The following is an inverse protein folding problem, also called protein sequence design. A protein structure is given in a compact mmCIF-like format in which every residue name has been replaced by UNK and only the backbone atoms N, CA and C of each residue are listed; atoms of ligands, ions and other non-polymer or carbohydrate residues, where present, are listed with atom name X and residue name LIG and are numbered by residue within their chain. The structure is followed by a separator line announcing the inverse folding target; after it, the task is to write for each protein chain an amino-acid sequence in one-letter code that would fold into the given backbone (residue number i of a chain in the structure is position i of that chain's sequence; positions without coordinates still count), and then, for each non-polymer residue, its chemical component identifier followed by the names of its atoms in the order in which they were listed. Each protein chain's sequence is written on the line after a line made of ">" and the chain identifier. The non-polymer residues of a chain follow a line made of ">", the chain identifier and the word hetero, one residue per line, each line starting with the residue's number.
data_IF_939216300943
#
_entry.id   IF_939216300943
#
_cell.length_a   1.000
_cell.length_b   1.000
_cell.length_c   1.000
_cell.angle_alpha   90.00
_cell.angle_beta   90.00
_cell.angle_gamma   90.00
#
_symmetry.space_group_name_H-M   'P 1'
#
loop_
_entity.id
_entity.type
_entity.pdbx_description
1 polymer ?
#
# COMPACT_ATOMS: atom_id res chain seq x y z
N UNK A 1 -13.91 -2.95 1.68
CA UNK A 1 -12.57 -3.45 2.45
C UNK A 1 -12.24 -2.03 2.85
N UNK A 2 -12.01 -2.25 4.29
CA UNK A 2 -11.36 -0.93 4.98
C UNK A 2 -9.77 -1.10 4.93
N UNK A 3 -9.71 0.39 4.57
CA UNK A 3 -8.20 0.53 4.23
C UNK A 3 -7.26 0.73 5.84
N UNK A 4 -6.30 -0.12 6.37
CA UNK A 4 -5.54 -0.07 7.16
C UNK A 4 -5.02 0.64 6.97
N UNK A 5 -4.34 2.10 7.39
CA UNK A 5 -2.77 2.99 7.32
C UNK A 5 -2.17 2.88 8.57
N UNK A 6 -0.63 2.80 8.40
CA UNK A 6 -0.22 3.01 9.66
C UNK A 6 0.37 4.49 9.76
N UNK A 7 0.28 4.81 11.13
CA UNK A 7 -0.09 6.07 11.19
C UNK A 7 1.12 6.24 12.09
N UNK A 8 1.92 5.30 13.37
CA UNK A 8 3.10 5.18 13.88
C UNK A 8 4.24 3.73 13.37
N UNK A 9 5.26 4.00 13.48
CA UNK A 9 6.31 2.65 13.33
C UNK A 9 5.60 1.12 13.58
N UNK A 10 5.25 1.62 15.05
CA UNK A 10 4.28 -0.22 15.64
C UNK A 10 3.43 -0.45 14.88
N UNK A 11 2.43 0.48 14.09
CA UNK A 11 1.56 0.09 13.02
C UNK A 11 1.90 -0.68 11.78
N UNK A 12 3.07 -1.18 11.85
CA UNK A 12 3.76 -1.52 10.33
C UNK A 12 4.02 -3.08 11.08
N UNK A 13 3.87 -4.25 10.21
CA UNK A 13 4.61 -5.02 10.10
C UNK A 13 5.82 -5.18 10.47
N UNK A 14 5.94 -5.80 11.77
CA UNK A 14 7.21 -6.42 12.04
C UNK A 14 8.00 -7.50 11.84
N UNK A 15 9.02 -7.74 12.11
CA UNK A 15 9.95 -8.93 12.05
C UNK A 15 9.55 -10.35 11.85
N UNK A 16 8.87 -10.37 13.01
CA UNK A 16 7.84 -11.59 12.92
C UNK A 16 7.14 -12.03 12.05
N UNK A 17 6.08 -11.12 11.77
CA UNK A 17 4.88 -10.66 10.57
C UNK A 17 5.97 -11.22 9.06
N UNK A 18 6.95 -10.10 9.37
CA UNK A 18 7.78 -10.92 7.64
C UNK A 18 8.41 -11.70 7.31
N UNK A 19 8.66 -12.97 8.44
CA UNK A 19 9.54 -13.91 8.37
C UNK A 19 8.25 -15.41 8.40
N UNK A 20 7.57 -15.16 9.39
CA UNK A 20 6.34 -15.98 9.14
C UNK A 20 5.66 -16.43 7.99
N UNK A 21 5.27 -15.79 7.43
CA UNK A 21 4.74 -15.84 5.85
C UNK A 21 5.44 -15.93 4.47
N UNK A 22 5.29 -16.27 3.15
CA UNK A 22 5.41 -15.97 2.23
C UNK A 22 4.83 -14.61 1.91
N UNK A 23 6.27 -14.23 1.01
CA UNK A 23 5.80 -12.39 0.08
C UNK A 23 4.34 -12.62 -0.45
N UNK A 24 3.65 -13.73 -1.12
CA UNK A 24 2.20 -14.19 -1.16
C UNK A 24 1.44 -13.83 -0.14
N UNK A 25 1.22 -14.59 0.43
CA UNK A 25 0.62 -14.47 1.92
C UNK A 25 0.88 -13.13 2.77
N UNK A 26 1.85 -12.63 2.87
CA UNK A 26 1.91 -11.35 3.05
C UNK A 26 1.03 -10.31 2.45
N UNK A 27 1.49 -9.87 1.45
CA UNK A 27 0.92 -8.76 0.55
C UNK A 27 -0.99 -9.32 0.22
N UNK A 28 -1.54 -10.56 0.34
CA UNK A 28 -2.73 -11.00 0.50
C UNK A 28 -3.35 -10.54 1.81
N UNK A 29 -2.83 -10.60 3.22
CA UNK A 29 -2.84 -9.81 4.12
C UNK A 29 -3.13 -8.07 4.23
N UNK A 30 -2.09 -7.66 3.97
CA UNK A 30 -2.43 -6.06 3.39
C UNK A 30 -3.72 -6.12 3.05
N UNK A 31 -4.03 -7.05 2.01
CA UNK A 31 -4.91 -6.65 0.98
C UNK A 31 -6.26 -6.89 2.18
N UNK A 32 -6.54 -7.95 3.32
CA UNK A 32 -7.57 -7.89 3.41
C UNK A 32 -7.40 -7.10 4.93
N UNK A 33 -6.38 -6.47 4.71
CA UNK A 33 -6.32 -5.05 6.09
C UNK A 33 -6.29 -5.61 7.41
N UNK A 34 -5.12 -7.07 7.46
CA UNK A 34 -4.93 -7.47 8.45
C UNK A 34 -3.80 -7.00 8.73
N UNK A 35 -2.87 -6.92 7.64
CA UNK A 35 -1.59 -5.92 8.43
C UNK A 35 -2.00 -4.51 7.70
N UNK A 36 -1.00 -3.59 8.26
CA UNK A 36 -1.15 -2.32 7.13
C UNK A 36 -0.11 -2.05 6.31
N UNK A 37 -0.92 -1.47 5.15
CA UNK A 37 0.37 -1.37 4.35
C UNK A 37 1.14 -0.10 4.42
N UNK A 38 1.57 0.09 3.35
CA UNK A 38 2.61 0.92 3.62
C UNK A 38 2.35 2.71 3.46
N UNK A 39 2.76 3.52 4.41
CA UNK A 39 2.00 4.56 4.75
C UNK A 39 1.85 5.74 3.29
N UNK A 40 3.27 5.60 2.22
CA UNK A 40 3.35 5.87 0.67
C UNK A 40 1.82 6.04 0.52
N UNK A 41 1.05 5.27 0.19
CA UNK A 41 -0.08 4.83 -0.55
C UNK A 41 -1.15 5.94 -0.21
N UNK A 42 -1.41 6.09 1.22
CA UNK A 42 -1.85 7.74 1.87
C UNK A 42 -1.00 8.76 1.07
N UNK A 43 -0.09 8.75 1.33
CA UNK A 43 0.43 10.19 0.19
C UNK A 43 0.27 9.94 -1.19
N UNK A 44 0.38 8.99 -1.75
CA UNK A 44 0.52 9.36 -2.86
C UNK A 44 -1.19 8.91 -3.43
N UNK A 45 -2.11 8.80 -2.87
CA UNK A 45 -3.71 8.76 -3.05
C UNK A 45 -3.55 7.04 -3.78
N UNK A 46 -3.06 6.05 -3.30
CA UNK A 46 -3.62 5.07 -4.15
C UNK A 46 -3.64 3.60 -3.28
N UNK A 47 -4.32 2.79 -3.09
CA UNK A 47 -4.18 1.58 -2.41
C UNK A 47 -4.27 -0.14 -3.10
N UNK A 48 -3.76 -0.63 -2.30
CA UNK A 48 -3.96 -2.33 -2.93
C UNK A 48 -5.55 -3.30 -3.45
N UNK A 49 -5.56 -2.97 -4.14
CA UNK A 49 -6.88 -3.90 -4.95
C UNK A 49 -6.61 -5.45 -5.29
N UNK A 50 -5.55 -5.83 -5.32
CA UNK A 50 -5.67 -7.08 -6.18
C UNK A 50 -4.45 -7.83 -5.59
N UNK A 51 -3.94 -8.63 -5.38
CA UNK A 51 -2.91 -9.85 -5.12
C UNK A 51 -3.09 -10.89 -5.67
N UNK A 52 -2.57 -11.36 -6.33
CA UNK A 52 -2.40 -13.20 -7.13
C UNK A 52 -0.76 -13.25 -7.39
N UNK A 53 -0.98 -14.80 -8.16
CA UNK A 53 0.50 -14.92 -7.97
C UNK A 53 1.29 -14.22 -9.01
N UNK A 54 2.54 -14.02 -9.25
CA UNK A 54 3.02 -12.63 -10.26
C UNK A 54 1.96 -11.50 -10.72
N UNK A 55 1.18 -11.24 -9.97
CA UNK A 55 0.59 -9.84 -10.28
C UNK A 55 -0.33 -9.28 -8.88
N UNK A 56 -0.13 -7.90 -8.76
CA UNK A 56 -0.76 -7.17 -7.84
C UNK A 56 -1.13 -5.53 -8.50
N UNK A 57 -2.33 -5.32 -8.04
CA UNK A 57 -2.79 -4.28 -8.94
C UNK A 57 -3.10 -3.07 -7.44
N UNK A 58 -2.75 -2.21 -7.69
CA UNK A 58 -2.96 -0.61 -6.91
C UNK A 58 -3.55 0.29 -7.90
N UNK A 59 -4.77 0.63 -6.90
CA UNK A 59 -5.74 1.55 -7.63
C UNK A 59 -5.37 2.94 -6.89
N UNK A 60 -5.20 4.14 -7.30
CA UNK A 60 -5.33 5.58 -7.11
C UNK A 60 -5.78 6.35 -7.63
N UNK A 61 -6.24 8.32 -7.03
CA UNK A 61 -6.75 9.17 -7.18
C UNK A 61 -5.65 10.01 -6.57
N UNK A 62 -4.34 10.66 -7.54
CA UNK A 62 -3.83 11.36 -6.92
C UNK A 62 -3.92 12.74 -6.74
N UNK A 63 -3.51 13.69 -5.40
CA UNK A 63 -3.90 14.52 -5.13
C UNK A 63 -3.45 15.90 -5.94
N UNK A 64 -3.54 16.71 -5.57
CA UNK A 64 -2.93 18.55 -6.08
C UNK A 64 -1.54 18.29 -6.12
N UNK A 65 -0.81 18.08 -4.47
CA UNK A 65 0.19 17.58 -3.68
C UNK A 65 1.25 16.40 -4.54
N UNK A 66 0.62 15.58 -5.43
CA UNK A 66 1.35 14.83 -6.37
C UNK A 66 1.60 15.39 -7.95
N UNK A 67 0.67 16.81 -8.54
CA UNK A 67 1.35 17.39 -9.35
C UNK A 67 2.66 17.83 -10.12
N UNK A 68 2.92 17.69 -11.64
CA UNK A 68 4.25 18.41 -11.86
C UNK A 68 3.80 19.79 -12.91
N UNK A 69 4.97 20.69 -12.83
CA UNK A 69 4.43 21.98 -13.59
C UNK A 69 4.16 21.96 -14.89
N UNK A 70 3.90 20.25 -15.62
CA UNK A 70 3.08 19.78 -16.60
C UNK A 70 1.58 19.69 -16.51
N UNK A 71 1.04 20.17 -15.09
CA UNK A 71 -0.23 20.37 -15.08
C UNK A 71 -0.98 18.81 -14.67
N UNK A 72 0.16 17.71 -14.82
CA UNK A 72 -0.27 16.32 -15.01
C UNK A 72 -0.03 15.94 -13.60
N UNK A 73 -0.01 14.41 -13.00
CA UNK A 73 0.66 13.52 -11.76
C UNK A 73 2.71 13.90 -12.64
N UNK A 74 3.27 13.94 -10.83
CA UNK A 74 4.44 13.34 -10.76
C UNK A 74 4.91 12.10 -11.23
N UNK A 75 6.00 11.59 -12.18
CA UNK A 75 5.82 10.25 -12.73
C UNK A 75 6.96 9.31 -11.43
N UNK A 76 7.39 9.81 -10.75
CA UNK A 76 8.28 9.73 -9.72
C UNK A 76 7.87 8.74 -8.63
#
# INVERSE_FOLDING_TARGET
>A
MTLTFAETLDDLPDMADLLSRSGLDFMQAVLRGELSGPPIGRTLGFHLTEVAEGRVVFEGSPGFNTTNPMRGTHGG
#
